data_IF_327683113328
#
_entry.id   IF_327683113328
#
_cell.length_a   1.000
_cell.length_b   1.000
_cell.length_c   1.000
_cell.angle_alpha   90.00
_cell.angle_beta   90.00
_cell.angle_gamma   90.00
#
_symmetry.space_group_name_H-M   'P 1'
#
loop_
_entity.id
_entity.type
_entity.pdbx_description
1 polymer ?
#
# COMPACT_ATOMS: atom_id res chain seq x y z
N UNK A 1 6.50 -20.05 -9.79
CA UNK A 1 5.15 -20.01 -9.28
C UNK A 1 4.92 -18.50 -8.46
N UNK A 2 4.15 -17.27 -9.35
CA UNK A 2 4.26 -16.17 -8.75
C UNK A 2 3.28 -16.31 -7.56
N UNK A 3 3.64 -16.08 -6.25
CA UNK A 3 2.72 -16.41 -5.07
C UNK A 3 1.62 -14.77 -5.00
N UNK A 4 0.63 -15.33 -4.78
CA UNK A 4 -0.49 -14.43 -4.79
C UNK A 4 -1.17 -14.52 -3.02
N UNK A 5 -1.54 -13.17 -3.02
CA UNK A 5 -2.26 -12.79 -1.68
C UNK A 5 -3.77 -12.67 -1.63
N UNK A 6 -4.45 -12.83 -0.73
CA UNK A 6 -6.02 -11.95 -0.54
C UNK A 6 -6.33 -11.62 0.18
N UNK A 7 -6.39 -9.77 0.26
CA UNK A 7 -6.23 -8.74 1.02
C UNK A 7 -7.84 -9.45 2.16
N UNK A 8 -8.75 -9.81 1.47
CA UNK A 8 -10.06 -9.90 1.86
C UNK A 8 -9.95 -11.19 3.11
N UNK A 9 -8.76 -11.91 2.86
CA UNK A 9 -8.61 -13.05 4.56
C UNK A 9 -7.64 -12.09 4.91
N UNK A 10 -7.04 -11.13 5.36
CA UNK A 10 -6.01 -10.42 6.39
C UNK A 10 -7.02 -9.90 7.40
N UNK A 11 -6.09 -10.31 8.53
CA UNK A 11 -6.72 -9.86 9.83
C UNK A 11 -5.92 -8.34 10.04
N UNK A 12 -5.74 -7.45 9.80
CA UNK A 12 -4.89 -6.50 10.32
C UNK A 12 -3.89 -6.45 10.26
N UNK A 13 -2.81 -5.65 10.86
CA UNK A 13 -1.58 -5.48 10.85
C UNK A 13 -1.01 -6.22 12.16
N UNK A 14 0.76 -6.44 11.92
CA UNK A 14 1.64 -7.13 12.29
C UNK A 14 2.78 -5.98 13.11
N UNK A 15 2.59 -5.23 14.56
CA UNK A 15 3.15 -3.98 14.78
C UNK A 15 3.95 -4.67 15.72
N UNK A 16 4.99 -4.53 16.23
CA UNK A 16 6.51 -4.19 17.59
C UNK A 16 6.84 -2.89 17.57
N UNK A 17 6.88 -2.48 18.59
CA UNK A 17 7.50 -1.24 19.53
C UNK A 17 8.96 -0.72 18.03
N UNK A 18 9.48 -1.66 18.02
CA UNK A 18 10.90 -1.44 16.75
C UNK A 18 10.35 -1.05 15.82
N UNK A 19 9.59 -1.87 14.91
CA UNK A 19 8.78 -1.59 13.98
C UNK A 19 7.91 -0.33 13.53
N UNK A 20 7.37 0.10 14.54
CA UNK A 20 6.52 1.41 14.32
C UNK A 20 7.89 2.55 14.35
N UNK A 21 8.69 2.08 15.53
CA UNK A 21 9.67 3.80 15.19
C UNK A 21 10.54 3.94 13.93
N UNK A 22 10.97 2.39 13.55
CA UNK A 22 11.75 2.28 12.17
C UNK A 22 11.44 3.25 11.03
N UNK A 23 10.11 3.12 10.71
CA UNK A 23 9.41 4.00 9.47
C UNK A 23 9.56 5.20 9.73
N UNK A 24 9.19 5.83 11.14
CA UNK A 24 9.60 7.21 11.54
C UNK A 24 10.49 7.74 11.68
N UNK A 25 11.20 7.51 12.08
CA UNK A 25 13.04 7.44 12.52
C UNK A 25 13.73 8.03 11.03
N UNK A 26 13.37 6.96 10.03
CA UNK A 26 13.89 6.84 8.22
C UNK A 26 13.14 7.62 7.71
N UNK A 27 12.10 7.83 7.73
CA UNK A 27 11.26 8.19 6.80
C UNK A 27 10.16 9.35 7.04
N UNK A 28 9.92 9.62 8.17
CA UNK A 28 9.13 10.52 8.44
C UNK A 28 7.55 9.87 8.58
N UNK A 29 7.56 8.79 8.44
CA UNK A 29 5.85 7.88 8.08
C UNK A 29 5.85 7.50 9.19
N UNK A 30 4.29 8.07 10.00
CA UNK A 30 3.85 7.10 11.09
C UNK A 30 2.97 5.72 10.63
N UNK A 31 3.14 4.83 11.73
CA UNK A 31 2.32 3.77 11.59
C UNK A 31 0.90 3.80 11.15
N UNK A 32 0.09 4.61 11.38
CA UNK A 32 -1.35 4.91 11.01
C UNK A 32 -1.06 5.52 9.60
N UNK A 33 -0.22 5.99 8.93
CA UNK A 33 -0.55 6.44 7.88
C UNK A 33 -0.14 5.55 6.61
N UNK A 34 0.70 4.30 7.07
CA UNK A 34 0.98 2.98 6.93
C UNK A 34 -0.34 2.00 6.28
N UNK A 35 -0.98 2.23 7.42
CA UNK A 35 -2.26 1.36 7.45
C UNK A 35 -3.20 2.38 7.07
N UNK A 36 -3.53 3.94 6.91
CA UNK A 36 -4.41 4.35 5.75
C UNK A 36 -4.57 3.84 4.46
N UNK A 37 -3.22 3.84 4.11
CA UNK A 37 -3.38 3.74 2.30
C UNK A 37 -3.97 2.41 2.09
N UNK A 38 -3.96 0.98 2.92
CA UNK A 38 -4.68 0.26 2.62
C UNK A 38 -6.45 0.56 2.41
N UNK A 39 -6.84 1.54 2.92
CA UNK A 39 -8.17 1.84 3.50
C UNK A 39 -8.59 2.44 2.21
N UNK A 40 -7.63 3.48 1.41
CA UNK A 40 -8.20 4.47 0.80
C UNK A 40 -7.97 3.83 -0.89
N UNK A 41 -8.63 3.98 -1.76
CA UNK A 41 -8.69 3.95 -3.19
C UNK A 41 -8.09 5.22 -3.79
N UNK A 42 -7.68 4.82 -4.50
CA UNK A 42 -6.94 3.18 -5.30
C UNK A 42 -5.82 2.87 -4.81
N UNK A 43 -5.66 1.38 -4.35
CA UNK A 43 -4.81 0.88 -4.25
C UNK A 43 -3.72 0.18 -5.37
N UNK A 44 -2.89 0.60 -5.49
CA UNK A 44 -2.16 0.53 -6.87
C UNK A 44 -1.06 -1.20 -5.79
N UNK A 45 -0.98 -2.22 -6.54
CA UNK A 45 0.15 -3.21 -6.22
C UNK A 45 1.17 -3.25 -7.16
N UNK A 46 2.60 -3.56 -6.42
CA UNK A 46 4.14 -3.05 -7.50
C UNK A 46 4.55 -4.52 -7.46
N UNK A 47 5.49 -5.18 -8.52
CA UNK A 47 6.63 -5.97 -7.68
C UNK A 47 7.52 -5.27 -7.20
N UNK A 48 7.73 -6.09 -6.07
CA UNK A 48 8.87 -5.74 -5.40
C UNK A 48 10.20 -6.98 -6.32
N UNK A 49 11.40 -6.41 -7.07
CA UNK A 49 11.91 -6.76 -7.51
C UNK A 49 13.25 -7.59 -6.05
N UNK A 50 13.17 -7.42 -5.47
CA UNK A 50 14.11 -7.02 -4.56
C UNK A 50 13.19 -8.57 -3.45
N UNK A 51 13.58 -9.72 -4.13
CA UNK A 51 12.71 -11.01 -3.61
C UNK A 51 13.78 -11.39 -2.22
N UNK A 52 13.49 -11.97 -1.25
CA UNK A 52 14.10 -12.19 -0.24
C UNK A 52 14.12 -13.53 -0.64
N UNK A 53 14.76 -14.60 -0.68
CA UNK A 53 15.13 -15.71 -0.34
C UNK A 53 14.13 -16.27 0.83
N UNK A 54 13.85 -16.08 2.00
CA UNK A 54 13.09 -16.15 2.99
C UNK A 54 12.14 -15.51 3.25
N UNK A 55 11.69 -14.96 2.86
CA UNK A 55 10.32 -13.87 2.70
C UNK A 55 9.74 -13.43 1.60
N UNK A 56 8.75 -13.31 0.79
CA UNK A 56 7.87 -13.17 0.06
C UNK A 56 7.60 -11.72 0.97
N UNK A 57 7.70 -10.66 -0.71
CA UNK A 57 7.70 -8.78 0.01
C UNK A 57 6.55 -8.39 -1.17
N UNK A 58 5.58 -7.89 -1.13
CA UNK A 58 4.60 -6.74 -1.88
C UNK A 58 5.08 -5.51 -1.73
N UNK A 59 4.64 -5.24 -2.46
CA UNK A 59 4.52 -3.38 -2.33
C UNK A 59 3.53 -2.55 -3.22
N UNK A 60 2.84 -1.93 -2.11
CA UNK A 60 1.59 -1.10 -2.90
C UNK A 60 2.21 0.05 -3.02
N UNK A 61 1.17 0.99 -3.76
CA UNK A 61 0.95 2.54 -3.73
C UNK A 61 -0.28 3.08 -3.04
N UNK A 62 -0.44 3.96 -1.98
CA UNK A 62 -1.44 4.39 -2.10
C UNK A 62 -1.36 5.57 -1.28
N UNK A 63 -2.83 5.99 -0.97
CA UNK A 63 -2.37 7.73 -0.12
C UNK A 63 -3.32 7.51 1.09
N UNK A 64 -2.33 8.40 2.15
CA UNK A 64 -3.09 8.80 2.76
C UNK A 64 -4.49 9.81 3.19
N UNK A 65 -5.11 9.84 4.31
CA UNK A 65 -6.53 10.30 4.74
C UNK A 65 -5.97 12.25 4.39
N UNK A 66 -4.95 12.39 5.16
CA UNK A 66 -4.28 13.52 4.69
C UNK A 66 -3.87 14.48 3.07
N UNK A 67 -3.63 13.29 1.59
CA UNK A 67 -3.25 13.14 0.83
C UNK A 67 -2.46 13.24 0.22
N UNK A 68 -1.50 12.58 1.42
CA UNK A 68 0.53 12.36 1.59
C UNK A 68 0.61 10.46 0.76
N UNK A 69 1.19 10.84 -0.83
CA UNK A 69 1.11 9.71 -1.48
C UNK A 69 2.37 8.77 -1.07
N UNK A 70 2.06 7.38 -0.47
CA UNK A 70 2.86 6.55 0.16
C UNK A 70 3.45 5.38 -0.65
N UNK A 71 4.46 5.03 -1.14
CA UNK A 71 5.13 3.74 -1.47
C UNK A 71 5.49 2.69 0.13
N UNK A 72 4.50 1.36 0.28
CA UNK A 72 4.85 0.71 1.30
C UNK A 72 5.33 -0.54 1.10
N UNK A 73 6.32 -1.46 1.65
CA UNK A 73 6.63 -2.49 1.16
C UNK A 73 6.40 -3.37 2.18
N UNK A 74 5.79 -4.90 2.15
CA UNK A 74 5.47 -5.47 3.27
C UNK A 74 5.61 -7.12 3.26
N UNK A 75 5.55 -8.00 4.40
CA UNK A 75 5.09 -9.26 4.31
C UNK A 75 3.89 -9.57 4.98
N UNK A 76 3.45 -10.66 4.53
CA UNK A 76 2.23 -11.52 5.41
C UNK A 76 2.84 -12.66 6.60
N UNK A 77 2.16 -12.37 7.57
CA UNK A 77 2.78 -13.29 8.34
C UNK A 77 1.48 -13.60 9.50
N UNK A 78 1.32 -14.74 9.99
CA UNK A 78 -0.40 -15.15 10.47
C UNK A 78 -1.53 -14.12 9.88
N UNK A 79 -1.39 -14.09 8.45
CA UNK A 79 -2.77 -13.53 8.14
C UNK A 79 -2.75 -11.88 8.92
N UNK A 80 -1.49 -11.40 8.80
CA UNK A 80 -1.40 -9.98 9.24
C UNK A 80 -0.99 -9.21 8.36
N UNK A 81 -0.45 -8.25 7.65
CA UNK A 81 0.16 -7.15 7.22
C UNK A 81 1.39 -6.85 8.00
N UNK A 82 2.49 -7.02 7.96
CA UNK A 82 3.83 -6.84 8.30
C UNK A 82 4.57 -5.74 7.90
N UNK A 83 4.86 -4.37 8.30
CA UNK A 83 5.43 -2.89 7.25
C UNK A 83 6.73 -3.64 7.56
N UNK A 84 7.40 -3.59 6.07
CA UNK A 84 9.24 -3.65 6.11
C UNK A 84 9.80 -2.14 6.21
N UNK A 85 8.91 -1.65 4.79
CA UNK A 85 9.41 -0.22 4.80
C UNK A 85 8.09 0.57 4.18
N UNK A 86 8.28 1.78 5.02
CA UNK A 86 7.05 3.05 3.92
C UNK A 86 7.82 4.23 3.81
N UNK A 87 7.38 4.80 2.74
CA UNK A 87 8.48 5.87 2.17
C UNK A 87 7.55 6.53 1.23
N UNK A 88 7.80 8.22 1.18
CA UNK A 88 7.06 8.67 0.24
C UNK A 88 7.52 8.19 -1.53
N UNK A 89 6.17 8.09 -2.38
CA UNK A 89 6.58 7.87 -3.72
C UNK A 89 7.49 8.54 -4.36
N UNK A 90 7.88 7.32 -5.21
CA UNK A 90 8.95 8.58 -6.03
C UNK A 90 8.33 8.95 -7.25
N UNK A 91 9.61 9.23 -8.12
CA UNK A 91 8.75 9.99 -9.65
C UNK A 91 8.04 8.86 -10.15
N UNK A 92 8.55 7.13 -10.51
CA UNK A 92 7.67 6.74 -11.43
C UNK A 92 6.86 5.88 -10.47
N UNK A 93 6.30 6.13 -8.88
CA UNK A 93 5.97 5.20 -7.96
C UNK A 93 4.33 6.41 -8.64
N UNK A 94 4.34 7.92 -8.57
CA UNK A 94 3.37 8.81 -8.70
C UNK A 94 3.00 8.80 -10.16
N UNK A 95 3.61 8.13 -10.98
CA UNK A 95 3.15 8.28 -12.10
C UNK A 95 2.39 7.10 -12.30
N UNK A 96 2.20 5.95 -11.93
CA UNK A 96 1.61 4.40 -12.14
C UNK A 96 0.59 5.20 -11.16
N UNK A 97 0.96 5.91 -9.88
CA UNK A 97 -0.56 6.39 -8.88
C UNK A 97 -1.72 7.11 -9.44
N UNK A 98 -1.12 8.18 -10.57
CA UNK A 98 -1.71 8.83 -11.25
C UNK A 98 -3.00 8.12 -12.15
N UNK A 99 -2.16 7.27 -12.78
CA UNK A 99 -2.78 6.77 -13.73
C UNK A 99 -4.01 5.95 -13.18
N UNK A 100 -3.61 5.54 -12.18
CA UNK A 100 -4.79 4.72 -11.51
C UNK A 100 -5.74 5.53 -10.61
N UNK A 101 -5.66 6.38 -10.06
CA UNK A 101 -6.52 7.68 -9.99
C UNK A 101 -7.32 8.03 -10.60
N UNK A 102 -6.58 8.26 -12.30
CA UNK A 102 -7.53 8.65 -13.39
C UNK A 102 -8.89 7.60 -13.58
N UNK A 103 -8.40 6.48 -13.96
CA UNK A 103 -9.17 5.28 -13.85
C UNK A 103 -10.13 5.08 -13.22
N UNK A 104 -9.99 5.37 -11.72
CA UNK A 104 -10.70 4.87 -10.99
C UNK A 104 -11.79 5.99 -10.77
N UNK A 105 -11.46 6.99 -11.06
CA UNK A 105 -12.40 8.30 -11.42
C UNK A 105 -13.35 8.58 -12.10
N UNK A 106 -12.73 7.86 -13.61
CA UNK A 106 -13.81 7.58 -15.00
C UNK A 106 -14.64 6.46 -14.41
N UNK A 107 -14.37 5.53 -13.54
CA UNK A 107 -15.00 4.14 -13.44
C UNK A 107 -16.53 5.01 -12.24
N UNK A 108 -15.69 5.69 -11.30
CA UNK A 108 -17.24 6.31 -10.48
C UNK A 108 -18.16 6.98 -11.56
N UNK A 109 -17.87 8.11 -11.81
CA UNK A 109 -18.58 8.52 -12.69
C UNK A 109 -19.30 7.81 -14.08
N UNK A 110 -18.70 6.87 -14.41
CA UNK A 110 -19.68 5.61 -15.41
C UNK A 110 -20.93 5.21 -14.16
N UNK A 111 -20.57 4.86 -13.16
CA UNK A 111 -21.88 4.20 -11.88
C UNK A 111 -23.07 5.63 -11.90
N UNK A 112 -22.16 7.06 -11.69
CA UNK A 112 -23.05 7.92 -11.48
C UNK A 112 -24.11 7.89 -12.47
N UNK A 113 -23.99 7.71 -13.58
CA UNK A 113 -24.55 8.01 -14.97
C UNK A 113 -25.38 7.00 -14.96
N UNK A 114 -25.61 5.58 -14.78
CA UNK A 114 -26.48 4.91 -14.86
C UNK A 114 -27.39 5.05 -13.80
N UNK A 115 -27.58 5.66 -12.58
CA UNK A 115 -28.37 5.67 -11.88
C UNK A 115 -29.70 6.96 -12.34
N UNK A 116 -29.95 7.32 -13.63
CA UNK A 116 -30.95 8.13 -13.94
C UNK A 116 -31.38 7.34 -14.95
#
# INVERSE_FOLDING_TARGET
MSKSFDLNKLHGFDWDEANIKKNQAKHNVEYRECEEIFSNNPLVFIENKQHSQTENRWGALGKTNKGRQLAVYFTIRKDKIRIISARDQGKKDKLAYKLAESLNNKQIKKRGDKSK
#
